data_IF_433364643278
#
_entry.id   IF_433364643278
#
_cell.length_a   1.000
_cell.length_b   1.000
_cell.length_c   1.000
_cell.angle_alpha   90.00
_cell.angle_beta   90.00
_cell.angle_gamma   90.00
#
_symmetry.space_group_name_H-M   'P 1'
#
loop_
_entity.id
_entity.type
_entity.pdbx_description
1 polymer ?
#
# COMPACT_ATOMS: atom_id res chain seq x y z
N UNK A 1 -13.06 5.73 5.25
CA UNK A 1 -12.67 5.47 3.59
C UNK A 1 -11.23 4.26 3.95
N UNK A 2 -10.69 3.24 2.36
CA UNK A 2 -10.25 2.03 2.32
C UNK A 2 -10.26 2.09 1.12
N UNK A 3 -8.47 1.82 0.21
CA UNK A 3 -8.32 1.61 -0.97
C UNK A 3 -9.12 0.29 -1.50
N UNK A 4 -9.35 0.34 -2.48
CA UNK A 4 -9.96 -0.62 -3.25
C UNK A 4 -9.17 -2.04 -3.18
N UNK A 5 -7.47 -2.04 -3.38
CA UNK A 5 -6.74 -3.30 -3.25
C UNK A 5 -6.72 -3.48 -1.92
N UNK A 6 -7.17 -3.24 -0.83
CA UNK A 6 -7.58 -3.61 0.64
C UNK A 6 -8.24 -3.89 1.11
N UNK A 7 -9.54 -4.46 0.11
CA UNK A 7 -10.41 -5.35 0.19
C UNK A 7 -9.97 -6.92 -0.16
N UNK A 8 -9.69 -6.63 -1.25
CA UNK A 8 -9.15 -7.78 -1.80
C UNK A 8 -8.47 -9.16 -0.98
N UNK A 9 -8.37 -10.52 -0.99
CA UNK A 9 -8.30 -11.35 0.02
C UNK A 9 -8.87 -11.73 0.95
N UNK A 10 -9.40 -10.33 1.65
CA UNK A 10 -10.14 -10.36 2.78
C UNK A 10 -11.08 -11.27 3.13
N UNK A 11 -10.69 -12.35 4.20
CA UNK A 11 -11.79 -13.14 5.03
C UNK A 11 -13.59 -12.70 4.45
N UNK A 12 -14.43 -13.61 3.71
CA UNK A 12 -15.99 -13.05 4.60
C UNK A 12 -16.76 -14.52 5.73
N UNK A 13 -16.85 -13.70 6.32
CA UNK A 13 -17.29 -14.56 7.61
C UNK A 13 -19.11 -14.07 8.06
N UNK A 14 -19.80 -15.06 7.59
CA UNK A 14 -21.03 -14.62 8.72
C UNK A 14 -21.26 -14.96 10.28
N UNK A 15 -21.62 -14.11 10.87
CA UNK A 15 -21.74 -13.69 11.97
C UNK A 15 -22.40 -14.75 12.80
N UNK A 16 -23.74 -15.07 12.64
CA UNK A 16 -24.70 -16.05 12.86
C UNK A 16 -24.02 -18.08 13.35
N UNK A 17 -23.28 -18.17 12.34
CA UNK A 17 -22.86 -19.02 11.87
C UNK A 17 -21.25 -19.42 12.40
N UNK A 18 -20.79 -18.40 12.71
CA UNK A 18 -18.93 -17.90 13.10
C UNK A 18 -18.42 -18.21 11.67
N UNK A 19 -18.61 -18.37 10.41
CA UNK A 19 -18.20 -19.42 8.96
C UNK A 19 -17.51 -18.29 7.91
N UNK A 20 -16.34 -18.62 8.18
CA UNK A 20 -15.67 -17.99 6.74
C UNK A 20 -16.43 -19.00 5.50
N UNK A 21 -17.00 -17.57 4.20
CA UNK A 21 -17.61 -18.33 3.32
C UNK A 21 -16.31 -18.47 2.11
N UNK A 22 -15.22 -17.66 2.12
CA UNK A 22 -14.65 -17.13 1.10
C UNK A 22 -13.68 -16.13 1.53
N UNK A 23 -12.84 -15.42 0.35
CA UNK A 23 -12.80 -14.50 0.49
C UNK A 23 -13.19 -13.14 -0.42
N UNK A 24 -12.81 -11.49 -0.64
CA UNK A 24 -13.12 -11.08 -1.43
C UNK A 24 -12.12 -11.20 -3.23
N UNK A 25 -12.48 -11.53 -3.55
CA UNK A 25 -11.92 -11.11 -4.90
C UNK A 25 -11.83 -10.11 -5.72
N UNK A 26 -12.60 -9.16 -5.69
CA UNK A 26 -12.73 -7.90 -5.99
C UNK A 26 -13.99 -7.26 -5.64
N UNK A 27 -14.20 -6.12 -6.60
CA UNK A 27 -15.82 -5.16 -6.15
C UNK A 27 -16.50 -4.87 -7.28
N UNK A 28 -17.79 -4.35 -6.86
CA UNK A 28 -18.36 -4.19 -8.49
C UNK A 28 -19.36 -2.76 -7.82
N UNK A 29 -18.49 -1.91 -8.61
CA UNK A 29 -18.94 -0.63 -8.55
C UNK A 29 -19.65 -0.19 -9.64
N UNK A 30 -21.11 0.57 -9.18
CA UNK A 30 -21.89 1.33 -10.20
C UNK A 30 -21.56 2.49 -10.41
N UNK A 31 -21.21 2.72 -11.54
CA UNK A 31 -20.88 4.26 -11.88
C UNK A 31 -21.48 5.43 -11.86
N UNK A 32 -22.70 5.05 -12.32
CA UNK A 32 -23.63 6.30 -11.97
C UNK A 32 -23.79 6.15 -10.35
N UNK A 33 -23.91 5.35 -9.92
CA UNK A 33 -24.07 6.13 -7.68
C UNK A 33 -23.13 6.23 -7.15
N UNK A 34 -21.72 5.60 -8.16
CA UNK A 34 -20.35 6.23 -7.83
C UNK A 34 -20.23 5.17 -6.75
N UNK A 35 -20.96 4.09 -6.22
CA UNK A 35 -20.61 3.60 -5.52
C UNK A 35 -20.47 1.90 -5.42
N UNK A 36 -19.27 0.98 -4.66
CA UNK A 36 -19.25 -0.18 -4.56
C UNK A 36 -20.62 -0.62 -4.29
N UNK A 37 -21.84 -1.35 -5.18
CA UNK A 37 -22.93 -1.82 -4.90
C UNK A 37 -22.52 -4.10 -4.23
N UNK A 38 -21.59 -4.46 -4.69
CA UNK A 38 -21.56 -5.77 -4.09
C UNK A 38 -20.34 -5.68 -4.26
N UNK A 39 -19.52 -7.05 -3.01
CA UNK A 39 -18.46 -8.02 -2.86
C UNK A 39 -18.76 -8.75 -4.19
N UNK A 40 -17.36 -9.78 -4.70
CA UNK A 40 -16.82 -10.64 -5.42
C UNK A 40 -16.59 -11.52 -4.13
N UNK A 41 -16.94 -13.02 -4.07
CA UNK A 41 -16.89 -13.76 -3.41
C UNK A 41 -15.80 -15.50 -3.79
N UNK A 42 -14.86 -15.27 -3.90
CA UNK A 42 -14.43 -16.66 -4.01
C UNK A 42 -14.44 -17.57 -2.93
N UNK A 43 -14.82 -18.83 -3.14
CA UNK A 43 -14.76 -19.93 -2.41
C UNK A 43 -13.58 -21.00 -2.99
N UNK A 44 -12.59 -21.55 -1.53
CA UNK A 44 -11.71 -22.33 -1.86
C UNK A 44 -12.18 -23.75 -2.47
N UNK A 45 -11.81 -24.31 -3.72
CA UNK A 45 -12.27 -25.76 -3.99
C UNK A 45 -12.64 -25.48 -5.37
N UNK A 46 -11.90 -26.02 -6.88
CA UNK A 46 -11.51 -26.33 -7.95
C UNK A 46 -13.07 -25.94 -8.57
N UNK A 47 -14.39 -26.51 -8.05
CA UNK A 47 -15.69 -26.44 -8.71
C UNK A 47 -16.88 -25.45 -7.73
N UNK A 48 -16.63 -24.58 -6.89
CA UNK A 48 -17.51 -23.97 -6.36
C UNK A 48 -18.13 -22.79 -7.33
N UNK A 49 -19.13 -22.71 -7.48
CA UNK A 49 -19.70 -21.41 -8.30
C UNK A 49 -19.24 -19.51 -7.45
N UNK A 50 -18.87 -18.86 -8.42
CA UNK A 50 -18.78 -17.35 -7.99
C UNK A 50 -19.91 -17.14 -7.53
N UNK A 51 -19.82 -16.23 -6.24
CA UNK A 51 -20.27 -15.59 -4.74
C UNK A 51 -20.53 -14.34 -5.07
N UNK A 52 -21.33 -13.78 -4.81
CA UNK A 52 -21.39 -12.21 -4.19
C UNK A 52 -22.31 -11.93 -3.23
N UNK A 53 -21.94 -11.03 -2.78
CA UNK A 53 -22.56 -9.98 -1.45
C UNK A 53 -22.52 -9.24 -1.81
N UNK A 54 -24.34 -8.65 -2.02
CA UNK A 54 -24.52 -6.93 -1.91
C UNK A 54 -23.97 -6.17 -0.54
N UNK A 55 -23.19 -5.40 -0.92
CA UNK A 55 -22.76 -4.21 -0.60
C UNK A 55 -23.75 -3.65 1.13
N UNK A 56 -24.95 -3.84 0.83
CA UNK A 56 -26.18 -3.24 1.95
C UNK A 56 -26.02 -4.58 3.13
N UNK A 57 -25.88 -6.32 2.69
CA UNK A 57 -25.44 -6.97 3.52
C UNK A 57 -24.34 -7.50 4.40
N UNK A 58 -23.78 -6.65 4.21
CA UNK A 58 -21.99 -5.63 5.09
C UNK A 58 -22.63 -5.15 6.28
N UNK A 59 -22.35 -5.65 7.17
CA UNK A 59 -22.30 -5.19 8.81
C UNK A 59 -20.88 -4.24 9.32
N UNK A 60 -19.56 -4.81 8.42
CA UNK A 60 -18.38 -4.08 8.47
C UNK A 60 -17.41 -4.36 7.71
N UNK A 61 -16.67 -3.83 7.50
CA UNK A 61 -14.83 -3.74 7.10
C UNK A 61 -14.49 -4.07 8.14
N UNK A 62 -13.95 -4.81 8.70
CA UNK A 62 -12.86 -4.91 9.76
C UNK A 62 -11.81 -4.54 8.79
N UNK A 63 -10.71 -4.44 9.81
CA UNK A 63 -8.91 -4.88 9.45
C UNK A 63 -8.94 -6.15 8.94
N UNK A 64 -8.93 -6.79 9.53
CA UNK A 64 -8.93 -8.49 9.05
C UNK A 64 -9.61 -9.27 8.78
N UNK A 65 -11.07 -8.46 8.58
CA UNK A 65 -12.32 -9.20 7.77
C UNK A 65 -13.38 -8.45 7.50
N UNK A 66 -14.56 -8.90 6.96
CA UNK A 66 -15.67 -8.63 6.22
C UNK A 66 -16.37 -9.28 7.11
N UNK A 67 -17.78 -8.80 7.39
CA UNK A 67 -18.55 -9.46 8.29
C UNK A 67 -19.72 -9.42 7.51
N UNK A 68 -20.55 -10.15 7.47
CA UNK A 68 -21.93 -10.76 7.19
C UNK A 68 -23.02 -11.08 8.46
N UNK A 69 -24.45 -10.73 7.95
CA UNK A 69 -25.32 -11.68 8.83
C UNK A 69 -25.16 -13.34 8.94
N UNK A 70 -25.32 -13.81 8.07
CA UNK A 70 -25.34 -15.18 7.66
C UNK A 70 -24.72 -15.54 6.73
N UNK A 71 -23.93 -16.71 6.36
CA UNK A 71 -23.90 -17.23 4.96
C UNK A 71 -24.72 -17.22 3.85
N UNK A 72 -25.97 -17.32 4.01
CA UNK A 72 -26.74 -17.55 3.19
C UNK A 72 -26.98 -16.29 2.29
N UNK A 73 -26.63 -15.24 3.00
CA UNK A 73 -26.58 -13.73 2.11
C UNK A 73 -25.45 -13.26 1.28
N UNK A 74 -24.40 -14.26 1.09
CA UNK A 74 -23.83 -14.49 -0.20
C UNK A 74 -24.15 -15.34 -1.00
N UNK A 75 -24.69 -14.80 -2.31
CA UNK A 75 -25.68 -15.23 -3.54
C UNK A 75 -24.93 -15.64 -4.48
N UNK A 76 -25.76 -16.42 -5.76
CA UNK A 76 -25.08 -16.41 -6.80
C UNK A 76 -25.30 -15.54 -7.98
N UNK A 77 -24.74 -15.68 -8.77
CA UNK A 77 -24.86 -14.22 -9.82
C UNK A 77 -26.17 -14.70 -10.68
N UNK A 78 -26.81 -15.71 -10.55
CA UNK A 78 -28.27 -15.75 -11.13
C UNK A 78 -28.84 -14.87 -10.33
N UNK A 79 -29.17 -14.65 -8.97
CA UNK A 79 -29.99 -14.26 -8.59
C UNK A 79 -29.57 -12.70 -8.21
N UNK A 80 -28.79 -12.04 -9.19
CA UNK A 80 -28.20 -10.74 -9.00
C UNK A 80 -28.16 -10.18 -10.61
N UNK A 81 -29.34 -10.40 -11.35
CA UNK A 81 -29.06 -9.56 -12.56
C UNK A 81 -28.59 -8.36 -12.73
N UNK A 82 -28.71 -7.21 -11.63
CA UNK A 82 -27.96 -6.19 -12.02
C UNK A 82 -26.41 -6.01 -11.63
N UNK A 83 -26.13 -6.92 -10.59
CA UNK A 83 -24.82 -7.19 -10.66
C UNK A 83 -24.03 -7.63 -12.09
N UNK A 84 -24.82 -8.52 -12.34
CA UNK A 84 -24.08 -9.46 -13.60
C UNK A 84 -24.25 -8.37 -14.52
N UNK A 85 -25.14 -6.80 -14.99
CA UNK A 85 -24.97 -6.07 -15.95
C UNK A 85 -23.84 -5.29 -15.87
N UNK A 86 -23.42 -4.93 -14.34
CA UNK A 86 -22.34 -3.76 -14.11
C UNK A 86 -21.08 -4.73 -14.54
N UNK A 87 -21.21 -5.98 -13.99
CA UNK A 87 -20.26 -7.14 -14.59
C UNK A 87 -19.78 -7.21 -16.02
N UNK A 88 -20.86 -6.84 -17.14
CA UNK A 88 -20.83 -7.74 -18.49
C UNK A 88 -20.49 -5.67 -19.20
N UNK A 89 -20.75 -4.74 -18.55
CA UNK A 89 -20.67 -3.53 -18.95
C UNK A 89 -19.15 -3.22 -19.17
N UNK A 90 -18.50 -3.64 -17.80
CA UNK A 90 -16.98 -3.85 -17.73
C UNK A 90 -16.10 -3.02 -17.30
N UNK A 91 -16.79 -1.54 -16.96
CA UNK A 91 -15.73 -0.28 -16.32
C UNK A 91 -15.17 -0.20 -15.32
N UNK A 92 -13.87 -0.36 -15.57
CA UNK A 92 -12.35 -0.45 -15.02
C UNK A 92 -12.12 1.39 -14.61
N UNK A 93 -12.29 1.41 -13.24
CA UNK A 93 -11.77 2.60 -12.70
C UNK A 93 -10.50 2.71 -12.37
N UNK A 94 -10.03 1.87 -12.20
CA UNK A 94 -8.12 1.75 -12.46
C UNK A 94 -7.53 1.07 -13.74
N UNK A 95 -6.41 2.59 -14.08
CA UNK A 95 -5.95 2.84 -15.72
C UNK A 95 -6.81 3.54 -16.23
N UNK A 96 -8.37 4.02 -16.22
CA UNK A 96 -8.89 4.98 -16.62
C UNK A 96 -8.14 6.72 -16.70
N UNK A 97 -8.05 7.15 -17.68
CA UNK A 97 -7.90 8.46 -17.68
C UNK A 97 -8.52 9.49 -16.99
N UNK A 98 -7.94 10.21 -16.30
CA UNK A 98 -8.85 11.37 -15.78
C UNK A 98 -8.84 12.65 -16.41
N UNK A 99 -10.15 13.06 -17.24
CA UNK A 99 -10.09 14.30 -17.54
C UNK A 99 -11.08 15.41 -16.98
N UNK A 100 -10.44 16.66 -17.54
CA UNK A 100 -11.66 17.67 -16.87
C UNK A 100 -13.16 17.87 -18.03
N UNK A 101 -14.00 18.58 -18.33
CA UNK A 101 -14.93 19.31 -19.15
C UNK A 101 -14.15 19.45 -20.04
N UNK A 102 -13.48 21.05 -19.18
CA UNK A 102 -12.49 21.39 -20.91
C UNK A 102 -11.79 20.39 -21.62
N UNK A 103 -11.28 19.75 -21.26
CA UNK A 103 -11.07 18.49 -21.88
C UNK A 103 -9.52 17.98 -21.50
N UNK A 104 -8.76 19.01 -20.45
CA UNK A 104 -7.42 18.62 -20.03
C UNK A 104 -7.46 17.34 -19.25
N UNK A 105 -6.72 16.74 -19.70
CA UNK A 105 -6.10 15.59 -18.86
C UNK A 105 -5.27 15.36 -17.48
N UNK A 106 -6.08 15.03 -16.45
CA UNK A 106 -5.41 15.14 -15.58
C UNK A 106 -4.29 14.08 -15.20
N UNK A 107 -4.69 12.85 -15.54
CA UNK A 107 -3.90 11.92 -15.37
C UNK A 107 -4.56 10.33 -15.88
N UNK A 108 -4.32 9.10 -14.67
CA UNK A 108 -4.71 7.62 -14.89
C UNK A 108 -4.62 7.74 -13.23
N UNK A 109 -6.15 6.84 -13.08
CA UNK A 109 -6.72 6.27 -11.79
C UNK A 109 -5.78 5.24 -11.92
N UNK A 110 -4.95 4.95 -10.34
CA UNK A 110 -4.26 4.13 -9.79
C UNK A 110 -5.19 3.16 -8.67
N UNK A 111 -6.15 3.96 -8.47
CA UNK A 111 -6.08 3.32 -7.01
C UNK A 111 -8.05 4.18 -6.64
N UNK A 112 -8.58 3.46 -6.43
CA UNK A 112 -10.00 4.50 -5.83
C UNK A 112 -10.08 4.00 -3.87
N UNK A 113 -10.83 5.17 -3.67
CA UNK A 113 -11.34 4.89 -2.01
C UNK A 113 -12.62 4.52 -1.60
N UNK A 114 -12.85 3.53 -1.03
CA UNK A 114 -14.07 3.09 -0.99
C UNK A 114 -14.90 3.31 0.75
N UNK A 115 -15.69 3.94 0.70
CA UNK A 115 -16.13 4.30 2.30
C UNK A 115 -16.68 2.91 2.86
N UNK A 116 -15.86 2.67 4.23
CA UNK A 116 -16.49 1.16 4.41
C UNK A 116 -17.94 0.66 5.21
N UNK A 117 -18.80 1.94 5.47
CA UNK A 117 -20.11 1.53 5.99
C UNK A 117 -21.01 1.75 4.83
N UNK A 118 -21.01 2.50 3.56
CA UNK A 118 -21.70 3.24 3.05
C UNK A 118 -21.23 2.32 1.24
N UNK A 119 -20.34 1.81 1.37
CA UNK A 119 -19.64 1.75 0.25
C UNK A 119 -19.19 2.70 -1.19
N UNK A 120 -19.79 4.13 -0.84
CA UNK A 120 -19.63 5.50 -1.60
C UNK A 120 -17.97 5.34 -1.66
N UNK A 121 -17.70 5.42 -3.42
CA UNK A 121 -16.46 6.20 -3.85
C UNK A 121 -16.28 7.70 -3.20
N UNK A 122 -14.90 7.63 -2.15
CA UNK A 122 -15.11 8.74 -1.90
C UNK A 122 -13.39 9.60 -2.58
N UNK A 123 -12.92 9.34 -3.25
CA UNK A 123 -11.72 9.49 -4.34
C UNK A 123 -11.22 9.01 -4.76
N UNK A 124 -9.84 8.80 -5.88
CA UNK A 124 -9.52 8.45 -6.74
C UNK A 124 -7.85 8.75 -6.62
N UNK A 125 -6.95 7.88 -6.44
CA UNK A 125 -5.66 8.05 -6.23
C UNK A 125 -5.09 8.08 -7.71
N UNK A 126 -4.31 9.28 -8.14
CA UNK A 126 -3.71 9.15 -9.50
C UNK A 126 -2.61 9.46 -9.92
N UNK A 127 -2.02 9.17 -10.88
CA UNK A 127 -0.57 9.81 -11.17
C UNK A 127 -0.85 10.45 -11.96
N UNK A 128 -0.19 12.15 -11.87
CA UNK A 128 -0.34 13.04 -12.86
C UNK A 128 0.38 12.94 -13.48
N UNK A 129 0.33 13.66 -15.15
CA UNK A 129 1.51 14.11 -15.93
C UNK A 129 1.90 15.44 -16.28
N UNK A 130 1.23 16.22 -15.74
CA UNK A 130 1.48 18.02 -15.92
C UNK A 130 2.51 18.30 -15.21
N UNK A 131 2.33 18.20 -13.88
CA UNK A 131 3.31 18.29 -12.68
C UNK A 131 5.02 18.43 -12.86
N UNK A 132 5.40 19.94 -13.67
CA UNK A 132 6.28 20.07 -14.82
C UNK A 132 7.70 20.20 -13.68
N UNK A 133 7.66 19.93 -12.16
CA UNK A 133 8.54 20.38 -10.83
C UNK A 133 9.11 18.90 -10.30
N UNK A 134 9.73 17.93 -11.24
CA UNK A 134 10.65 16.88 -11.49
C UNK A 134 10.26 15.73 -11.15
N UNK A 135 9.33 15.87 -9.56
CA UNK A 135 8.81 14.34 -9.01
C UNK A 135 7.37 13.99 -9.28
N UNK A 136 7.89 12.41 -9.58
CA UNK A 136 6.33 12.35 -10.45
C UNK A 136 5.70 11.75 -9.21
N UNK A 137 4.59 12.74 -8.58
CA UNK A 137 4.03 12.82 -7.41
C UNK A 137 2.57 12.34 -7.71
N UNK A 138 2.43 11.68 -6.69
CA UNK A 138 0.59 11.05 -6.73
C UNK A 138 0.03 12.09 -6.50
N UNK A 139 -1.45 11.85 -6.50
CA UNK A 139 -2.38 13.16 -6.47
C UNK A 139 -3.70 12.22 -5.91
N UNK A 140 -4.42 12.65 -5.40
CA UNK A 140 -5.89 12.52 -4.91
C UNK A 140 -7.22 13.39 -5.34
N UNK A 141 -8.13 13.12 -5.81
CA UNK A 141 -9.43 13.59 -6.76
C UNK A 141 -10.42 13.18 -5.55
N UNK A 142 -10.88 14.09 -5.37
CA UNK A 142 -12.47 13.60 -4.13
C UNK A 142 -13.66 13.54 -5.47
N UNK A 143 -14.40 12.29 -4.69
CA UNK A 143 -15.52 12.05 -6.10
C UNK A 143 -16.15 13.10 -6.08
N UNK A 144 -16.61 14.12 -5.40
CA UNK A 144 -17.52 15.02 -5.48
C UNK A 144 -17.44 15.99 -6.42
N UNK A 145 -15.95 16.20 -7.03
CA UNK A 145 -15.58 16.86 -8.58
C UNK A 145 -15.52 15.58 -9.42
N UNK A 146 -15.88 14.31 -9.67
CA UNK A 146 -16.02 13.50 -10.51
C UNK A 146 -17.47 13.42 -11.13
N UNK A 147 -17.82 13.92 -12.59
CA UNK A 147 -18.91 14.09 -13.20
C UNK A 147 -19.26 12.79 -13.75
N UNK A 148 -18.43 11.95 -14.14
CA UNK A 148 -19.07 10.71 -14.56
C UNK A 148 -17.92 9.69 -14.96
N UNK A 149 -18.02 8.26 -14.80
CA UNK A 149 -17.24 7.31 -14.66
C UNK A 149 -17.39 6.57 -15.58
N UNK A 150 -16.98 6.73 -16.61
CA UNK A 150 -17.15 6.03 -17.80
C UNK A 150 -16.09 4.62 -18.11
N UNK A 151 -16.08 4.30 -19.37
CA UNK A 151 -15.32 2.58 -19.61
C UNK A 151 -14.06 2.99 -19.38
N UNK A 152 -13.40 3.90 -20.77
CA UNK A 152 -11.92 4.42 -20.77
C UNK A 152 -11.40 5.63 -20.33
N UNK A 153 -12.51 6.37 -19.49
CA UNK A 153 -12.04 7.89 -19.00
C UNK A 153 -13.40 8.12 -17.76
N UNK A 154 -12.82 8.90 -17.10
CA UNK A 154 -13.22 9.47 -15.87
C UNK A 154 -13.21 11.00 -16.09
N UNK A 155 -14.98 11.81 -16.41
CA UNK A 155 -14.61 12.97 -16.13
C UNK A 155 -14.75 13.53 -15.26
N UNK A 156 -14.43 14.74 -14.88
CA UNK A 156 -14.53 15.32 -13.60
C UNK A 156 -14.21 16.98 -14.09
N UNK A 157 -15.48 17.85 -12.98
CA UNK A 157 -15.28 19.38 -13.36
C UNK A 157 -14.14 19.89 -13.41
N UNK A 158 -14.20 21.38 -14.36
CA UNK A 158 -12.95 22.04 -14.87
C UNK A 158 -12.09 22.71 -13.51
N UNK A 159 -12.90 22.66 -12.21
CA UNK A 159 -12.06 23.00 -10.93
C UNK A 159 -11.70 21.84 -9.61
N UNK A 160 -11.50 20.82 -10.24
CA UNK A 160 -11.00 19.80 -10.07
C UNK A 160 -9.22 19.83 -10.12
N UNK A 161 -8.75 20.51 -11.06
CA UNK A 161 -8.06 21.17 -11.31
C UNK A 161 -6.95 21.75 -9.95
N UNK A 162 -7.72 22.62 -8.80
CA UNK A 162 -7.11 23.82 -8.15
C UNK A 162 -7.50 22.54 -6.87
N UNK A 163 -8.14 21.70 -7.29
CA UNK A 163 -8.84 21.27 -5.71
C UNK A 163 -7.82 19.54 -5.42
N UNK A 164 -7.22 19.11 -6.03
CA UNK A 164 -5.87 17.91 -6.50
C UNK A 164 -5.19 17.85 -5.53
N UNK A 165 -5.10 17.20 -4.07
CA UNK A 165 -4.83 17.23 -2.72
C UNK A 165 -3.21 15.85 -3.68
N UNK A 166 -2.37 16.62 -3.32
CA UNK A 166 -0.79 16.25 -3.92
C UNK A 166 -0.56 14.88 -2.45
N UNK A 167 -0.71 14.02 -3.08
CA UNK A 167 -0.08 13.27 -2.01
C UNK A 167 1.79 12.52 -2.32
N UNK A 168 2.69 13.72 -1.58
CA UNK A 168 3.58 13.15 -1.74
C UNK A 168 4.64 12.55 -1.13
N UNK A 169 5.28 12.03 -1.89
CA UNK A 169 5.97 10.69 -1.60
C UNK A 169 7.15 10.85 -0.85
N UNK A 170 7.38 11.25 0.41
CA UNK A 170 8.37 11.35 1.48
C UNK A 170 8.04 11.04 2.78
N UNK A 171 8.80 10.04 2.84
CA UNK A 171 9.25 9.39 4.59
C UNK A 171 10.28 11.02 5.37
N UNK A 172 10.82 11.86 4.51
CA UNK A 172 11.46 13.03 5.35
C UNK A 172 10.02 13.84 5.95
N UNK A 173 9.12 14.31 5.41
CA UNK A 173 8.55 15.24 6.10
C UNK A 173 8.16 15.35 7.43
N UNK A 174 7.68 13.88 7.72
CA UNK A 174 7.36 12.82 8.79
C UNK A 174 8.55 13.14 9.89
N UNK A 175 9.60 13.10 9.59
CA UNK A 175 11.33 13.21 10.28
C UNK A 175 11.28 14.18 10.54
N UNK A 176 10.60 15.38 9.69
CA UNK A 176 10.93 17.33 10.16
C UNK A 176 10.02 17.73 11.54
N UNK A 177 8.72 17.09 11.28
CA UNK A 177 7.51 17.03 12.44
C UNK A 177 8.05 16.42 13.86
N UNK A 178 9.01 15.30 13.83
CA UNK A 178 9.47 14.66 15.02
C UNK A 178 10.24 15.93 15.50
N UNK A 179 11.50 16.45 14.60
CA UNK A 179 12.61 17.29 15.07
C UNK A 179 12.18 18.64 15.88
N UNK A 180 11.30 19.57 14.86
CA UNK A 180 10.48 20.70 15.58
C UNK A 180 9.78 20.51 16.77
N UNK A 181 9.54 19.27 17.11
CA UNK A 181 8.59 19.16 18.25
C UNK A 181 9.21 18.44 19.24
N UNK A 182 10.15 18.05 19.26
CA UNK A 182 10.47 16.76 20.71
C UNK A 182 12.37 17.57 21.01
N UNK A 183 12.67 18.59 21.64
CA UNK A 183 14.02 18.77 22.19
C UNK A 183 14.36 18.30 23.40
N UNK A 184 13.11 17.29 23.99
CA UNK A 184 13.20 16.94 24.99
C UNK A 184 13.08 15.40 25.33
N UNK A 185 12.70 14.85 24.38
CA UNK A 185 12.43 12.98 24.58
C UNK A 185 13.93 12.40 24.59
N UNK A 186 14.45 12.89 23.19
CA UNK A 186 15.65 12.16 23.18
C UNK A 186 17.00 11.81 23.99
N UNK A 187 17.11 12.75 25.09
CA UNK A 187 18.41 12.26 26.10
C UNK A 187 18.02 11.46 27.15
N UNK A 188 16.41 11.14 27.28
CA UNK A 188 15.94 10.88 28.31
C UNK A 188 15.97 9.32 27.98
N UNK A 189 15.68 8.79 26.94
CA UNK A 189 15.50 7.83 25.97
C UNK A 189 17.13 6.71 26.06
N UNK A 190 17.78 7.37 25.10
CA UNK A 190 18.76 6.90 24.58
C UNK A 190 19.39 6.40 25.73
N UNK A 191 19.60 7.40 26.89
CA UNK A 191 20.30 6.24 27.70
C UNK A 191 19.67 5.05 28.82
N UNK A 192 18.64 4.94 28.32
CA UNK A 192 18.09 3.61 29.17
C UNK A 192 18.11 2.19 27.86
N UNK A 193 18.57 2.43 26.62
CA UNK A 193 18.74 1.27 25.73
C UNK A 193 20.23 0.76 26.18
N UNK A 194 21.55 1.45 26.61
CA UNK A 194 22.95 1.40 27.28
C UNK A 194 23.41 -0.24 27.80
N UNK A 195 22.10 -0.85 28.53
CA UNK A 195 21.71 -1.81 29.24
C UNK A 195 21.17 -3.36 28.41
N UNK A 196 20.79 -3.21 27.28
CA UNK A 196 20.62 -4.01 25.95
C UNK A 196 21.51 -4.65 24.99
N UNK A 197 22.91 -3.61 25.10
CA UNK A 197 23.06 -4.22 24.08
C UNK A 197 24.93 -5.51 24.33
N UNK A 198 24.65 -5.48 26.16
CA UNK A 198 25.72 -6.63 26.64
C UNK A 198 25.90 -8.18 26.15
N UNK A 199 24.59 -8.86 25.93
CA UNK A 199 24.16 -10.15 26.09
C UNK A 199 24.51 -10.55 24.29
N UNK A 200 24.74 -9.76 23.83
CA UNK A 200 24.59 -10.75 22.12
C UNK A 200 26.30 -10.45 21.27
N UNK A 201 27.23 -10.40 22.22
CA UNK A 201 28.26 -10.32 21.93
C UNK A 201 29.35 -11.15 22.25
N UNK A 202 29.34 -12.45 22.86
CA UNK A 202 30.49 -13.14 23.37
C UNK A 202 30.39 -14.51 23.07
N UNK A 203 29.95 -14.78 22.16
CA UNK A 203 30.87 -15.80 21.04
C UNK A 203 31.99 -15.44 19.83
N UNK A 204 32.93 -16.19 19.69
CA UNK A 204 34.17 -15.48 18.86
C UNK A 204 34.92 -14.75 19.62
N UNK A 205 36.26 -14.52 19.95
CA UNK A 205 37.44 -14.92 18.97
C UNK A 205 38.62 -15.01 19.56
N UNK A 206 39.45 -14.19 20.26
CA UNK A 206 41.06 -14.75 20.32
C UNK A 206 41.98 -13.56 19.43
N UNK A 207 42.36 -12.40 19.88
CA UNK A 207 43.57 -12.21 20.26
C UNK A 207 43.67 -11.01 20.71
N UNK A 208 44.81 -11.19 21.65
CA UNK A 208 45.90 -10.74 21.78
C UNK A 208 46.62 -9.63 20.86
N UNK A 209 47.44 -8.76 21.07
CA UNK A 209 48.57 -7.96 22.02
C UNK A 209 48.87 -6.95 21.93
N UNK A 210 49.24 -6.12 23.60
CA UNK A 210 49.61 -4.88 23.43
C UNK A 210 51.04 -4.66 23.14
N UNK A 211 51.68 -2.96 23.17
CA UNK A 211 53.02 -2.45 23.72
C UNK A 211 53.46 -1.07 23.25
N UNK A 212 53.04 0.10 23.89
CA UNK A 212 54.12 0.63 24.62
C UNK A 212 54.97 1.55 23.54
N UNK A 213 54.88 2.50 23.20
CA UNK A 213 55.93 3.88 23.62
C UNK A 213 57.22 4.06 22.64
N UNK A 214 57.17 5.51 22.08
CA UNK A 214 58.81 5.81 22.19
C UNK A 214 60.19 5.92 21.30
N UNK A 215 60.31 6.94 20.13
CA UNK A 215 61.58 7.57 20.18
C UNK A 215 62.74 6.99 19.78
N UNK A 216 63.00 8.47 18.27
CA UNK A 216 63.95 8.28 17.85
C UNK A 216 64.30 7.53 16.74
N UNK A 217 64.62 8.35 15.33
CA UNK A 217 65.48 8.78 14.62
C UNK A 217 67.35 8.21 14.75
N UNK A 218 68.07 8.14 13.58
CA UNK A 218 67.95 7.97 12.78
C UNK A 218 69.87 7.80 12.01
N UNK A 219 69.87 7.44 10.87
CA UNK A 219 69.84 6.86 9.66
C UNK A 219 69.90 5.68 8.92
N UNK A 220 69.36 5.83 7.25
CA UNK A 220 69.91 4.76 6.33
C UNK A 220 69.68 2.90 6.23
N UNK A 221 70.17 2.83 4.84
CA UNK A 221 69.68 1.58 4.28
C UNK A 221 71.36 1.07 3.30
N UNK A 222 71.23 0.36 2.26
CA UNK A 222 70.29 -1.08 1.89
C UNK A 222 71.09 -1.97 2.08
N UNK A 223 71.08 -3.44 1.80
CA UNK A 223 71.16 -4.15 0.67
C UNK A 223 71.16 -5.27 1.01
N UNK A 224 70.74 -6.61 0.17
CA UNK A 224 70.10 -6.98 -1.09
C UNK A 224 70.10 -8.53 -0.76
N UNK A 225 69.19 -9.34 -1.50
CA UNK A 225 69.19 -11.38 -2.27
C UNK A 225 69.23 -11.59 -0.99
N UNK A 226 68.00 -12.47 -0.81
CA UNK A 226 67.24 -13.75 -2.29
C UNK A 226 66.01 -14.03 -1.38
N UNK A 227 64.99 -14.67 -1.91
CA UNK A 227 64.94 -16.00 -2.53
C UNK A 227 63.75 -16.78 -3.42
N UNK A 228 64.01 -17.94 -3.41
CA UNK A 228 63.00 -18.82 -3.61
C UNK A 228 63.05 -20.24 -3.59
N UNK A 229 62.77 -21.36 -3.59
CA UNK A 229 60.93 -21.38 -3.97
C UNK A 229 60.21 -22.74 -3.15
N UNK A 230 58.79 -22.69 -3.58
CA UNK A 230 57.90 -23.12 -2.54
C UNK A 230 57.36 -24.76 -2.54
N UNK A 231 56.76 -25.37 -1.86
CA UNK A 231 55.93 -27.05 -1.99
C UNK A 231 55.25 -26.70 -2.57
N UNK A 232 55.49 -28.19 -3.90
CA UNK A 232 54.15 -29.08 -3.89
C UNK A 232 53.33 -29.40 -3.37
N UNK A 233 52.12 -29.88 -2.80
CA UNK A 233 50.96 -30.61 -3.50
C UNK A 233 51.66 -32.22 -2.95
N UNK A 234 50.71 -33.08 -2.56
CA UNK A 234 49.01 -33.21 -3.05
C UNK A 234 48.09 -32.94 -1.28
#
# INVERSE_FOLDING_TARGET
MRKSKKFLSMPVIGLQEGRQIGSVKGLVVDPSLKQVVALIIEQKGWFKEQKYVDFNKVKSVGEDAVTIDQTSSAERGSSLPNIIKLLKDNIEIIGARIVTENGTLLGYADEYYVDMASGQLVGLEFTDKFLSSVMHGKAFLDTNYVNTIGKDVIVCADEATDNVIKIEGGIQETMKSFKDSTSYIWDNTVQKTRNFSTSLNKSLGKSKSPKDSKQKEEPAQPDEYTGKPPSSED
#
